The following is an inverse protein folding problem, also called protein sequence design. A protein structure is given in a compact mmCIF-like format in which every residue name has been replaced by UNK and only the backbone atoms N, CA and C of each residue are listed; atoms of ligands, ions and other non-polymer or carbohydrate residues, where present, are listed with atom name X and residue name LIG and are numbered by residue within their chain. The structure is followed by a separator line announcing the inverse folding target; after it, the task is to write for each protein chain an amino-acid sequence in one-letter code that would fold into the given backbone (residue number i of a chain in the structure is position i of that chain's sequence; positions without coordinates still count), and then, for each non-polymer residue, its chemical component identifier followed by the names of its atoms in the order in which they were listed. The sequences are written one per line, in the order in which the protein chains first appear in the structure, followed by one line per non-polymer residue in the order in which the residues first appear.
data_IF_783711876624
#
_entry.id   IF_783711876624
#
_cell.length_a   1.000
_cell.length_b   1.000
_cell.length_c   1.000
_cell.angle_alpha   90.00
_cell.angle_beta   90.00
_cell.angle_gamma   90.00
#
_symmetry.space_group_name_H-M   'P 1'
#
loop_
_entity.id
_entity.type
_entity.pdbx_description
1 polymer ?
#
# COMPACT_ATOMS: atom_id res chain seq x y z
N UNK A 1 59.68 -9.99 -12.38
CA UNK A 1 58.94 -10.08 -11.32
C UNK A 1 57.82 -9.39 -10.21
N UNK A 2 56.42 -9.73 -9.68
CA UNK A 2 55.49 -9.97 -10.02
C UNK A 2 54.07 -8.86 -10.35
N UNK A 3 53.31 -9.18 -11.07
CA UNK A 3 52.07 -8.55 -10.93
C UNK A 3 51.32 -9.36 -10.63
N UNK A 4 50.80 -8.39 -9.51
CA UNK A 4 49.66 -9.25 -8.62
C UNK A 4 48.05 -8.28 -8.93
N UNK A 5 47.90 -8.60 -9.88
CA UNK A 5 46.30 -8.28 -10.35
C UNK A 5 44.91 -9.02 -8.90
N UNK A 6 44.72 -8.03 -7.72
CA UNK A 6 43.61 -8.62 -7.41
C UNK A 6 42.73 -8.48 -7.70
N UNK A 7 41.62 -9.06 -8.89
CA UNK A 7 40.77 -8.86 -9.14
C UNK A 7 39.56 -8.29 -8.72
N UNK A 8 39.17 -7.27 -8.77
CA UNK A 8 38.07 -6.34 -9.10
C UNK A 8 37.13 -6.60 -9.15
N UNK A 9 35.90 -7.98 -9.00
CA UNK A 9 34.75 -8.25 -9.92
C UNK A 9 34.01 -7.23 -9.58
N UNK A 10 33.80 -7.14 -10.97
CA UNK A 10 32.66 -5.69 -11.37
C UNK A 10 31.50 -6.27 -11.92
N UNK A 11 30.07 -6.02 -10.39
CA UNK A 11 28.84 -6.59 -10.70
C UNK A 11 27.88 -6.85 -9.80
N UNK A 12 28.74 -6.54 -8.24
CA UNK A 12 27.28 -7.00 -7.11
C UNK A 12 26.83 -5.19 -7.05
N UNK A 13 25.45 -5.58 -8.00
CA UNK A 13 24.45 -4.86 -7.66
C UNK A 13 23.96 -5.05 -6.63
N UNK A 14 24.54 -3.88 -5.45
CA UNK A 14 23.71 -4.41 -3.85
C UNK A 14 22.30 -4.02 -4.44
N UNK A 15 22.11 -5.60 -3.75
CA UNK A 15 20.43 -6.07 -3.67
C UNK A 15 19.58 -4.36 -3.61
N UNK A 16 18.46 -5.25 -3.81
CA UNK A 16 17.05 -4.74 -4.04
C UNK A 16 17.06 -5.13 -2.46
N UNK A 17 17.02 -3.99 -1.39
CA UNK A 17 17.06 -3.88 0.00
C UNK A 17 15.74 -5.01 0.24
N UNK A 18 16.13 -5.72 1.71
CA UNK A 18 15.49 -7.07 1.92
C UNK A 18 14.27 -6.09 2.94
N UNK A 19 13.20 -6.95 2.59
CA UNK A 19 11.89 -6.56 3.40
C UNK A 19 12.19 -5.87 4.92
N UNK A 20 11.74 -4.71 5.72
CA UNK A 20 11.58 -4.57 6.66
C UNK A 20 11.33 -6.04 7.85
N UNK A 21 10.05 -6.35 7.10
CA UNK A 21 9.55 -7.32 8.03
C UNK A 21 10.26 -8.61 8.02
N UNK A 22 11.10 -8.37 7.26
CA UNK A 22 12.55 -10.31 7.54
C UNK A 22 13.71 -9.60 7.80
N UNK A 23 13.96 -8.58 8.22
CA UNK A 23 15.19 -7.79 8.71
C UNK A 23 15.68 -7.90 10.38
N UNK A 24 13.40 -7.42 10.74
CA UNK A 24 13.45 -7.48 11.68
C UNK A 24 12.47 -8.21 12.58
N UNK A 25 12.55 -9.30 12.92
CA UNK A 25 11.91 -10.36 13.33
C UNK A 25 11.14 -11.01 14.92
N UNK A 26 12.98 -10.27 15.62
CA UNK A 26 12.49 -10.39 17.35
C UNK A 26 13.83 -8.79 17.83
N UNK A 27 13.01 -9.07 19.30
CA UNK A 27 14.27 -8.23 19.90
C UNK A 27 15.65 -8.58 19.91
N UNK A 28 16.12 -9.60 19.37
CA UNK A 28 17.22 -9.95 19.05
C UNK A 28 17.97 -9.46 17.39
N UNK A 29 17.10 -9.04 17.18
CA UNK A 29 17.58 -8.40 15.49
C UNK A 29 18.31 -7.12 15.26
N UNK A 30 17.60 -6.41 16.78
CA UNK A 30 18.72 -5.09 16.97
C UNK A 30 19.91 -5.19 16.97
N UNK A 31 20.78 -4.10 16.34
CA UNK A 31 22.50 -4.33 16.02
C UNK A 31 22.97 -3.47 17.46
N UNK A 32 22.13 -2.76 18.29
CA UNK A 32 22.49 -1.58 19.16
C UNK A 32 22.07 -2.67 20.25
N UNK A 33 22.77 -2.81 20.96
CA UNK A 33 22.77 -3.54 22.68
C UNK A 33 22.11 -2.26 23.36
N UNK A 34 22.76 -1.04 23.19
CA UNK A 34 22.10 0.17 24.37
C UNK A 34 20.28 0.15 24.19
N UNK A 35 19.74 -0.24 23.32
CA UNK A 35 18.53 -0.07 23.11
C UNK A 35 17.65 -0.97 24.02
N UNK A 36 17.09 -0.07 24.66
CA UNK A 36 16.38 -0.66 25.93
C UNK A 36 15.25 -1.86 25.46
N UNK A 37 14.43 -2.44 26.24
CA UNK A 37 13.45 -3.59 25.77
C UNK A 37 12.61 -3.19 25.62
N UNK A 38 11.71 -2.31 26.14
CA UNK A 38 10.56 -1.19 25.87
C UNK A 38 10.59 -0.91 24.42
N UNK A 39 12.12 -0.07 23.68
CA UNK A 39 12.17 0.64 22.91
C UNK A 39 11.86 -0.77 21.40
N UNK A 40 12.41 -1.70 21.73
CA UNK A 40 12.64 -2.72 20.91
C UNK A 40 10.94 -3.32 20.73
N UNK A 41 10.14 -3.07 21.65
CA UNK A 41 9.02 -3.84 21.18
C UNK A 41 8.27 -2.32 20.77
N UNK A 42 8.47 -0.99 21.08
CA UNK A 42 7.53 -0.34 19.98
C UNK A 42 8.26 -0.12 18.43
N UNK A 43 9.60 -0.06 18.49
CA UNK A 43 10.22 -0.35 17.01
C UNK A 43 9.34 -1.73 16.29
N UNK A 44 9.27 -2.85 17.40
CA UNK A 44 8.76 -3.86 16.49
C UNK A 44 7.23 -4.36 16.10
N UNK A 45 6.43 -3.29 17.26
CA UNK A 45 4.97 -2.93 17.14
C UNK A 45 4.47 -2.54 15.92
N UNK A 46 5.40 -1.06 15.82
CA UNK A 46 4.95 -0.21 14.45
C UNK A 46 5.66 -0.47 13.05
N UNK A 47 6.61 -1.50 13.37
CA UNK A 47 7.29 -2.01 12.20
C UNK A 47 5.60 -2.55 11.39
N UNK A 48 5.50 -3.74 12.35
CA UNK A 48 4.05 -4.25 12.00
C UNK A 48 3.27 -3.94 11.30
N UNK A 49 2.70 -2.78 11.92
CA UNK A 49 1.27 -1.88 11.20
C UNK A 49 1.83 -1.08 10.41
N UNK A 50 2.93 -0.75 10.33
CA UNK A 50 3.61 0.51 9.15
C UNK A 50 4.23 -0.11 7.80
N UNK A 51 4.62 -1.75 8.05
CA UNK A 51 4.94 -2.26 6.48
C UNK A 51 3.86 -2.60 5.59
N UNK A 52 3.76 -2.42 4.48
CA UNK A 52 3.42 -2.73 3.07
C UNK A 52 3.10 -3.97 2.75
N UNK A 53 2.04 -4.55 1.91
CA UNK A 53 2.18 -5.73 1.37
C UNK A 53 3.47 -6.64 1.13
N UNK A 54 4.36 -5.84 0.33
CA UNK A 54 5.81 -6.58 0.22
C UNK A 54 6.56 -6.57 1.50
N UNK A 55 5.99 -6.01 2.92
CA UNK A 55 6.78 -5.93 3.78
C UNK A 55 7.98 -4.90 4.28
N UNK A 56 7.45 -3.49 3.32
CA UNK A 56 8.34 -2.26 3.34
C UNK A 56 7.29 -1.17 4.06
N UNK A 57 7.91 -0.24 4.45
CA UNK A 57 7.47 1.40 5.13
C UNK A 57 7.10 2.09 4.50
N UNK A 58 7.69 2.02 2.72
CA UNK A 58 7.53 2.77 1.91
C UNK A 58 6.43 3.58 1.34
N UNK A 59 5.16 2.94 1.73
CA UNK A 59 3.87 3.30 1.76
C UNK A 59 3.40 4.20 2.10
N UNK A 60 3.85 3.61 3.90
CA UNK A 60 3.59 4.39 5.07
C UNK A 60 4.19 6.45 5.13
N UNK A 61 5.31 5.91 4.44
CA UNK A 61 5.83 7.37 4.19
C UNK A 61 5.85 8.23 3.52
N UNK A 62 5.01 7.61 2.43
CA UNK A 62 4.08 8.05 0.97
C UNK A 62 3.09 8.94 1.59
N UNK A 63 2.26 8.46 2.43
CA UNK A 63 0.79 8.84 2.90
C UNK A 63 1.28 9.76 4.06
N UNK A 64 2.28 10.08 4.62
CA UNK A 64 2.26 10.81 5.33
C UNK A 64 2.90 11.87 4.83
N UNK A 65 4.00 12.09 4.03
CA UNK A 65 4.21 13.35 3.47
C UNK A 65 3.59 13.69 2.56
N UNK A 66 2.07 12.94 1.87
CA UNK A 66 0.80 13.37 1.25
C UNK A 66 0.01 14.09 2.04
N UNK A 67 -0.26 13.70 3.69
CA UNK A 67 -1.15 14.43 4.05
C UNK A 67 -0.12 16.16 4.99
N UNK A 68 0.90 15.49 4.94
CA UNK A 68 1.88 16.54 5.88
C UNK A 68 1.95 18.11 5.11
N UNK A 69 2.23 17.86 3.55
CA UNK A 69 2.87 18.58 2.86
C UNK A 69 1.70 19.80 2.61
N UNK A 70 0.52 19.47 3.04
CA UNK A 70 -0.44 20.72 3.08
C UNK A 70 -0.97 21.34 4.45
N UNK A 71 -0.14 20.88 5.65
CA UNK A 71 -0.12 21.38 6.91
C UNK A 71 1.15 22.25 7.45
N UNK A 72 0.76 23.39 7.67
CA UNK A 72 1.99 24.27 8.03
C UNK A 72 2.39 23.66 9.66
N UNK A 73 3.45 23.56 10.46
CA UNK A 73 3.53 23.29 11.63
C UNK A 73 4.19 21.36 11.68
N UNK A 74 2.99 20.96 10.64
CA UNK A 74 3.55 19.38 10.60
C UNK A 74 4.88 19.26 10.75
N UNK A 75 5.74 17.98 11.62
CA UNK A 75 7.13 17.62 11.53
C UNK A 75 7.40 17.56 10.03
N UNK A 76 6.64 16.27 8.89
CA UNK A 76 6.38 16.23 7.63
C UNK A 76 6.55 17.45 7.10
N UNK A 77 6.17 18.70 7.25
CA UNK A 77 5.93 19.80 6.28
C UNK A 77 7.49 20.25 5.81
N UNK A 78 7.56 20.08 4.05
CA UNK A 78 8.45 20.73 3.04
C UNK A 78 9.74 19.33 3.50
N UNK A 79 9.55 18.14 3.59
CA UNK A 79 10.59 17.35 4.25
C UNK A 79 10.58 16.40 3.01
N UNK A 80 11.51 16.00 2.41
CA UNK A 80 11.71 14.89 0.98
C UNK A 80 11.51 13.29 1.71
N UNK A 81 10.97 12.81 0.79
CA UNK A 81 10.87 11.06 1.11
C UNK A 81 12.28 10.57 1.95
N UNK A 82 13.42 10.96 1.57
CA UNK A 82 14.89 10.53 1.71
C UNK A 82 14.82 11.00 3.29
N UNK A 83 14.38 12.34 3.59
CA UNK A 83 14.20 13.06 4.91
C UNK A 83 13.84 11.99 6.08
N UNK A 84 12.34 12.04 5.60
CA UNK A 84 11.67 11.54 6.40
C UNK A 84 11.62 9.49 6.79
N UNK A 85 12.25 9.13 5.83
CA UNK A 85 12.67 7.47 5.89
C UNK A 85 14.16 7.81 6.83
N UNK A 86 15.05 8.86 6.56
CA UNK A 86 16.09 8.94 7.87
C UNK A 86 15.76 8.92 9.02
N UNK A 87 14.90 9.69 9.23
CA UNK A 87 14.52 9.78 10.84
C UNK A 87 13.98 8.95 11.56
N UNK A 88 12.76 8.41 10.25
CA UNK A 88 11.86 7.23 11.11
C UNK A 88 13.12 6.19 10.84
N UNK A 89 14.39 5.52 10.39
CA UNK A 89 15.10 4.71 10.80
C UNK A 89 15.63 4.66 11.59
N UNK A 90 15.78 6.12 12.33
CA UNK A 90 16.72 6.38 13.73
C UNK A 90 15.82 5.37 14.38
N UNK A 91 14.43 5.08 14.89
CA UNK A 91 13.56 4.71 15.65
C UNK A 91 13.23 3.08 15.20
N UNK A 92 12.71 3.12 14.24
CA UNK A 92 11.97 1.89 13.57
C UNK A 92 12.87 1.26 12.55
N UNK A 93 14.35 0.63 12.95
CA UNK A 93 15.12 -0.24 12.26
C UNK A 93 16.07 -0.83 12.55
N UNK A 94 16.79 -2.01 12.47
CA UNK A 94 17.76 -2.65 12.72
C UNK A 94 19.00 -1.65 13.37
N UNK A 95 19.08 -0.37 12.83
CA UNK A 95 20.39 0.77 13.91
C UNK A 95 19.34 1.60 14.18
N UNK A 96 18.38 1.65 14.91
CA UNK A 96 17.50 2.36 15.65
C UNK A 96 18.37 2.84 16.98
N UNK A 97 18.51 3.92 17.02
CA UNK A 97 19.43 4.93 18.06
C UNK A 97 19.36 4.58 19.52
N UNK A 98 19.54 4.60 20.41
CA UNK A 98 19.41 4.35 21.90
C UNK A 98 18.49 6.34 22.38
N UNK A 99 19.37 7.15 21.98
CA UNK A 99 19.14 8.46 22.08
C UNK A 99 18.18 8.83 21.54
N UNK A 100 17.59 8.56 20.64
CA UNK A 100 16.15 8.71 19.23
C UNK A 100 15.15 8.28 19.95
N UNK A 101 14.49 8.87 20.61
CA UNK A 101 13.18 8.49 21.00
C UNK A 101 12.65 9.54 20.48
N UNK A 102 11.18 8.92 19.65
CA UNK A 102 10.44 9.44 18.74
C UNK A 102 9.25 9.96 19.38
N UNK A 103 8.99 11.45 19.08
CA UNK A 103 7.66 12.04 19.53
C UNK A 103 6.62 11.73 19.41
N UNK A 104 6.30 11.53 20.91
CA UNK A 104 4.44 10.97 20.50
C UNK A 104 3.80 11.11 19.02
N UNK A 105 3.76 12.85 19.28
CA UNK A 105 2.85 13.40 17.61
C UNK A 105 3.35 13.11 16.64
N UNK A 106 4.74 12.40 16.17
CA UNK A 106 5.61 11.52 14.97
C UNK A 106 5.03 10.36 15.08
N UNK A 107 4.78 9.46 16.15
CA UNK A 107 4.21 7.73 16.27
C UNK A 107 2.81 8.24 15.81
N UNK A 108 2.24 8.79 16.46
CA UNK A 108 0.85 9.30 16.16
C UNK A 108 0.17 9.82 14.54
N UNK A 109 1.01 10.28 13.79
CA UNK A 109 0.99 10.79 12.85
C UNK A 109 1.47 9.74 11.79
N UNK A 110 2.31 9.09 11.86
CA UNK A 110 2.52 7.40 11.24
C UNK A 110 1.61 6.71 10.87
N UNK A 111 1.04 6.25 12.10
CA UNK A 111 -0.11 5.26 12.63
C UNK A 111 -1.09 5.60 11.62
N UNK A 112 -2.13 6.88 12.05
CA UNK A 112 -3.09 7.55 11.14
C UNK A 112 -2.97 7.42 9.80
N UNK A 113 -1.67 7.88 9.50
CA UNK A 113 -1.20 7.97 8.02
C UNK A 113 -1.00 6.54 7.26
N UNK A 114 -1.04 5.26 8.31
CA UNK A 114 -0.47 3.81 7.43
C UNK A 114 -1.82 3.09 7.76
N UNK A 115 -2.41 2.73 8.65
CA UNK A 115 -3.21 2.21 9.39
C UNK A 115 -4.26 2.32 9.09
N UNK A 116 -5.55 1.44 8.60
CA UNK A 116 -6.59 1.62 8.45
C UNK A 116 -7.56 2.47 9.40
N UNK A 117 -8.60 3.22 9.27
CA UNK A 117 -9.29 4.00 9.94
C UNK A 117 -9.80 3.04 10.82
N UNK A 118 -10.91 2.23 10.89
CA UNK A 118 -11.12 1.30 12.03
C UNK A 118 -10.41 0.43 12.88
N UNK A 119 -8.71 0.26 12.49
CA UNK A 119 -7.80 -0.13 13.78
C UNK A 119 -7.17 0.78 13.82
N UNK A 120 -6.92 2.20 13.91
CA UNK A 120 -6.12 3.03 14.01
C UNK A 120 -6.75 3.60 15.66
N UNK A 121 -7.58 3.10 16.30
CA UNK A 121 -7.73 3.63 18.31
C UNK A 121 -7.72 2.57 18.75
N UNK A 122 -7.45 1.21 18.02
CA UNK A 122 -6.55 0.34 19.07
C UNK A 122 -5.21 0.45 18.77
N UNK A 123 -4.39 0.93 17.62
CA UNK A 123 -2.95 0.95 17.36
C UNK A 123 -2.83 2.01 18.26
N UNK A 124 -3.37 3.49 17.73
CA UNK A 124 -2.86 4.01 18.42
C UNK A 124 -2.86 3.88 20.34
N UNK A 125 -3.89 3.11 21.10
CA UNK A 125 -3.99 3.21 22.08
C UNK A 125 -2.66 2.32 22.92
N UNK A 126 -2.25 1.27 21.75
CA UNK A 126 -1.05 0.34 22.01
C UNK A 126 -0.12 0.49 22.09
N UNK A 127 0.52 1.66 20.95
CA UNK A 127 1.32 2.27 20.73
C UNK A 127 1.66 3.76 21.48
N UNK A 128 0.96 4.12 22.24
CA UNK A 128 0.75 4.87 23.37
C UNK A 128 1.21 4.30 24.86
N UNK A 129 0.66 2.88 24.88
CA UNK A 129 0.84 2.49 26.16
C UNK A 129 2.97 2.33 25.90
N UNK A 130 2.97 1.66 24.97
CA UNK A 130 4.26 1.20 24.42
C UNK A 130 5.32 2.32 24.69
N UNK A 131 5.01 3.58 24.43
CA UNK A 131 5.29 4.64 24.30
C UNK A 131 5.39 5.14 25.65
N UNK A 132 4.74 5.35 26.57
CA UNK A 132 4.34 5.44 27.96
C UNK A 132 5.88 4.79 28.91
N UNK A 133 6.12 3.22 28.25
CA UNK A 133 6.77 2.27 29.20
C UNK A 133 8.48 2.93 28.50
N UNK A 134 8.58 3.50 27.14
CA UNK A 134 9.86 4.14 26.76
C UNK A 134 10.40 5.63 27.30
N UNK A 135 9.41 6.47 28.14
CA UNK A 135 9.25 7.49 28.54
C UNK A 135 9.52 7.70 30.32
N UNK A 136 9.27 6.22 30.50
CA UNK A 136 8.88 6.10 32.26
C UNK A 136 7.20 6.85 32.85
N UNK A 137 6.84 7.15 31.44
CA UNK A 137 5.32 7.96 32.39
C UNK A 137 3.81 6.37 32.28
N UNK A 138 3.50 6.60 33.15
CA UNK A 138 2.43 6.03 33.66
C UNK A 138 1.18 5.99 32.51
N UNK A 139 0.70 4.58 31.72
CA UNK A 139 -0.34 5.07 31.08
C UNK A 139 -1.64 4.24 31.46
N UNK A 140 -2.83 4.81 31.12
CA UNK A 140 -4.28 3.66 31.55
C UNK A 140 -4.54 2.86 30.30
N UNK A 141 -3.99 3.06 29.55
CA UNK A 141 -3.98 2.34 28.29
C UNK A 141 -4.01 0.54 28.68
N UNK A 142 -5.02 -0.07 28.14
CA UNK A 142 -4.82 -1.83 28.19
C UNK A 142 -3.03 -2.08 27.18
N UNK A 143 -2.85 -2.60 28.78
CA UNK A 143 -1.60 -3.98 28.45
C UNK A 143 -1.93 -4.75 27.25
N UNK A 144 -0.98 -4.79 26.13
CA UNK A 144 -1.27 -5.53 25.06
C UNK A 144 -0.83 -7.20 25.62
N UNK A 145 -1.97 -8.48 25.18
CA UNK A 145 -1.69 -9.99 25.57
C UNK A 145 -0.22 -10.11 25.27
N UNK A 146 0.28 -9.80 24.82
CA UNK A 146 1.72 -10.48 24.37
C UNK A 146 3.17 -10.50 24.72
N UNK A 147 2.50 -9.35 25.47
CA UNK A 147 3.78 -8.68 26.80
C UNK A 147 4.00 -8.87 27.85
N UNK A 148 3.45 -10.45 28.29
CA UNK A 148 3.36 -11.05 29.21
C UNK A 148 4.52 -11.04 29.91
N UNK A 149 5.03 -10.95 31.32
CA UNK A 149 5.93 -11.03 31.92
C UNK A 149 6.68 -12.58 31.76
N UNK A 150 6.18 -13.16 31.03
CA UNK A 150 7.06 -14.67 31.12
C UNK A 150 7.47 -15.22 29.57
N UNK A 151 6.99 -13.87 28.85
CA UNK A 151 7.90 -14.44 27.60
C UNK A 151 9.59 -13.16 27.58
N UNK A 152 10.18 -14.13 27.25
CA UNK A 152 11.53 -14.05 27.28
C UNK A 152 11.98 -12.78 25.88
N UNK A 153 11.32 -13.24 24.85
CA UNK A 153 11.41 -12.58 23.21
C UNK A 153 10.16 -12.38 22.53
N UNK A 154 10.04 -10.93 21.96
CA UNK A 154 8.92 -10.83 21.51
C UNK A 154 9.13 -10.86 19.84
N UNK A 155 8.17 -11.59 19.12
CA UNK A 155 8.78 -10.95 18.12
C UNK A 155 7.82 -10.34 17.14
N UNK A 156 7.83 -10.21 15.77
CA UNK A 156 7.02 -9.90 15.01
C UNK A 156 5.57 -10.71 14.75
N UNK A 157 5.65 -11.99 14.75
CA UNK A 157 5.21 -12.70 14.53
C UNK A 157 3.73 -12.68 15.77
N UNK A 158 4.03 -13.02 16.80
CA UNK A 158 3.03 -12.54 18.26
C UNK A 158 2.64 -11.00 18.44
N UNK A 159 3.03 -10.29 17.72
CA UNK A 159 2.49 -8.90 17.83
C UNK A 159 1.48 -8.93 16.47
N UNK A 160 1.83 -9.30 15.69
CA UNK A 160 1.40 -9.38 14.04
C UNK A 160 0.45 -10.35 13.92
N UNK A 161 0.49 -11.39 14.83
CA UNK A 161 -0.93 -13.01 14.33
C UNK A 161 -0.12 -13.65 13.13
N UNK A 162 -1.00 -14.80 13.81
CA UNK A 162 -0.62 -15.92 12.35
C UNK A 162 -0.75 -15.13 10.78
N UNK A 163 -1.85 -14.69 10.74
CA UNK A 163 -2.36 -14.37 9.39
C UNK A 163 -0.62 -13.05 8.54
N UNK A 164 -0.21 -12.22 9.87
CA UNK A 164 0.57 -11.09 9.50
C UNK A 164 1.65 -12.35 8.99
N UNK A 165 2.16 -12.96 9.99
CA UNK A 165 3.16 -14.28 9.55
C UNK A 165 3.21 -15.04 8.10
N UNK A 166 1.99 -16.02 7.83
CA UNK A 166 1.96 -15.91 6.79
C UNK A 166 1.83 -15.40 5.56
N UNK A 167 1.18 -14.01 5.47
CA UNK A 167 1.63 -12.77 4.60
C UNK A 167 3.07 -12.67 4.09
N UNK A 168 3.66 -12.50 4.78
CA UNK A 168 4.98 -11.97 5.30
C UNK A 168 5.96 -13.32 5.06
N UNK A 169 5.73 -14.71 5.34
CA UNK A 169 6.62 -15.93 4.90
C UNK A 169 7.51 -16.41 5.97
N UNK A 170 6.82 -15.72 7.39
CA UNK A 170 7.57 -16.06 8.27
C UNK A 170 6.80 -17.50 9.07
N UNK A 171 7.51 -17.85 9.78
CA UNK A 171 7.25 -18.91 10.70
C UNK A 171 6.11 -18.64 12.35
N UNK A 172 5.05 -18.84 11.78
CA UNK A 172 4.05 -18.75 13.24
C UNK A 172 4.96 -19.59 14.79
N UNK A 173 4.20 -18.49 15.35
CA UNK A 173 5.09 -19.08 17.01
C UNK A 173 4.33 -19.97 16.83
N UNK A 174 5.36 -20.80 18.02
CA UNK A 174 5.02 -22.07 18.25
C UNK A 174 4.29 -21.81 19.49
N UNK A 175 2.96 -22.97 19.58
CA UNK A 175 2.73 -22.48 20.68
C UNK A 175 3.59 -23.28 22.04
N UNK A 176 4.47 -22.54 22.83
CA UNK A 176 4.93 -23.44 23.90
C UNK A 176 3.59 -23.24 24.83
N UNK A 177 2.66 -24.66 25.47
CA UNK A 177 2.28 -25.05 26.21
C UNK A 177 3.03 -24.80 27.45
N UNK A 178 2.22 -24.62 28.45
CA UNK A 178 3.47 -25.42 30.06
C UNK A 178 3.34 -26.76 29.72
N UNK A 179 4.13 -27.48 30.12
CA UNK A 179 4.03 -28.56 30.17
C UNK A 179 5.06 -29.96 29.46
N UNK A 180 6.64 -29.81 29.83
CA UNK A 180 7.13 -30.41 29.87
C UNK A 180 7.80 -30.85 31.56
N UNK A 181 6.42 -31.49 32.32
CA UNK A 181 6.80 -32.21 33.64
C UNK A 181 5.31 -32.88 33.95
N UNK A 182 5.49 -33.94 33.88
CA UNK A 182 4.54 -35.11 34.81
C UNK A 182 2.95 -35.58 34.66
N UNK A 183 3.07 -36.40 33.25
CA UNK A 183 2.16 -37.46 34.12
C UNK A 183 0.52 -37.29 34.10
N UNK A 184 -0.27 -38.25 33.54
CA UNK A 184 -1.41 -38.77 34.09
C UNK A 184 -2.81 -38.47 33.57
N UNK A 185 -3.85 -39.02 32.57
CA UNK A 185 -5.10 -39.20 33.18
C UNK A 185 -6.05 -38.65 32.23
N UNK A 186 -6.40 -39.89 30.91
CA UNK A 186 -7.52 -40.08 30.90
C UNK A 186 -8.78 -38.62 30.65
N UNK A 187 -9.20 -38.32 29.32
CA UNK A 187 -10.53 -38.09 28.75
C UNK A 187 -11.09 -37.40 27.37
N UNK A 188 -11.33 -38.27 26.85
CA UNK A 188 -11.37 -38.34 24.95
C UNK A 188 -13.09 -38.42 24.73
N UNK A 189 -13.60 -37.11 24.85
CA UNK A 189 -14.87 -37.16 24.05
C UNK A 189 -14.72 -35.52 23.65
N UNK A 190 -14.09 -34.46 23.41
CA UNK A 190 -14.29 -33.40 23.06
C UNK A 190 -13.07 -33.28 21.52
N UNK A 191 -12.46 -34.20 21.63
CA UNK A 191 -10.95 -33.86 20.23
C UNK A 191 -11.86 -34.65 19.15
N UNK A 192 -12.99 -35.60 19.02
CA UNK A 192 -13.18 -35.55 17.92
C UNK A 192 -15.09 -34.53 17.36
N UNK A 193 -15.48 -34.13 18.55
CA UNK A 193 -16.49 -33.01 18.02
C UNK A 193 -15.73 -31.75 17.47
N UNK A 194 -14.25 -31.52 18.12
CA UNK A 194 -13.72 -30.36 17.79
C UNK A 194 -13.02 -30.47 16.01
N UNK A 195 -12.62 -31.41 16.07
CA UNK A 195 -12.67 -32.12 14.53
C UNK A 195 -14.02 -31.98 13.76
N UNK A 196 -14.84 -32.56 13.76
CA UNK A 196 -16.38 -32.09 12.96
C UNK A 196 -16.25 -31.01 13.20
N UNK A 197 -16.23 -29.83 14.05
CA UNK A 197 -16.62 -28.37 13.67
C UNK A 197 -15.30 -28.01 13.06
N UNK A 198 -14.22 -28.31 12.96
CA UNK A 198 -13.19 -27.45 12.19
C UNK A 198 -13.50 -28.08 10.71
N UNK A 199 -14.08 -29.69 10.32
CA UNK A 199 -14.47 -30.17 8.83
C UNK A 199 -15.45 -29.32 8.45
N UNK A 200 -16.82 -29.05 9.25
CA UNK A 200 -17.59 -28.26 9.01
C UNK A 200 -17.40 -26.63 8.84
N UNK A 201 -16.20 -25.89 9.26
CA UNK A 201 -15.62 -24.75 8.48
C UNK A 201 -15.11 -24.81 8.05
N UNK A 202 -14.22 -25.60 7.66
CA UNK A 202 -13.79 -25.70 5.86
C UNK A 202 -14.61 -25.51 5.30
N UNK A 203 -15.65 -26.81 5.21
CA UNK A 203 -16.42 -27.12 3.85
C UNK A 203 -17.47 -25.44 3.70
N UNK A 204 -17.86 -25.23 4.81
CA UNK A 204 -18.78 -23.47 4.91
C UNK A 204 -17.81 -22.78 4.33
N UNK A 205 -16.29 -21.99 4.43
CA UNK A 205 -15.70 -21.19 3.73
C UNK A 205 -15.35 -22.07 2.33
N UNK A 206 -15.49 -22.86 1.98
CA UNK A 206 -15.37 -23.44 0.56
C UNK A 206 -16.51 -23.30 -0.27
N UNK A 207 -17.92 -23.29 0.31
CA UNK A 207 -18.67 -23.38 -0.16
C UNK A 207 -18.82 -21.97 -0.68
N UNK A 208 -18.28 -20.74 0.27
CA UNK A 208 -18.37 -19.22 0.15
C UNK A 208 -17.76 -18.92 -0.87
N UNK A 209 -16.12 -19.67 -0.77
CA UNK A 209 -15.47 -19.41 -1.86
C UNK A 209 -15.62 -20.01 -3.24
N UNK A 210 -16.47 -20.58 -3.36
CA UNK A 210 -17.23 -21.19 -4.71
C UNK A 210 -18.44 -20.20 -5.05
N UNK A 211 -19.29 -19.95 -3.95
CA UNK A 211 -20.04 -19.04 -4.56
C UNK A 211 -19.64 -17.44 -4.77
N UNK A 212 -18.69 -17.28 -4.49
CA UNK A 212 -17.82 -15.85 -4.71
C UNK A 212 -17.07 -15.92 -6.04
N UNK A 213 -16.55 -17.28 -6.38
CA UNK A 213 -16.06 -17.25 -8.13
C UNK A 213 -17.44 -17.56 -9.09
N UNK A 214 -18.46 -18.03 -8.97
CA UNK A 214 -19.32 -17.90 -9.43
C UNK A 214 -19.78 -16.50 -9.90
N UNK A 215 -19.58 -15.78 -8.30
CA UNK A 215 -20.47 -14.20 -8.97
C UNK A 215 -19.37 -13.39 -9.59
N UNK A 216 -18.04 -13.49 -9.28
CA UNK A 216 -16.88 -13.15 -9.94
C UNK A 216 -17.13 -13.21 -11.65
N UNK A 217 -17.23 -14.30 -11.91
CA UNK A 217 -17.06 -15.43 -13.08
C UNK A 217 -18.77 -14.56 -14.08
N UNK A 218 -19.87 -14.87 -13.52
CA UNK A 218 -20.90 -13.91 -14.02
C UNK A 218 -20.47 -12.09 -14.39
N UNK A 219 -19.86 -11.52 -13.19
CA UNK A 219 -19.27 -10.15 -13.30
C UNK A 219 -18.57 -10.27 -14.43
N UNK A 220 -17.49 -10.72 -14.85
CA UNK A 220 -16.44 -11.06 -16.30
C UNK A 220 -17.08 -11.72 -17.26
N UNK A 221 -18.06 -12.14 -17.32
CA UNK A 221 -19.27 -12.19 -18.48
C UNK A 221 -19.84 -11.22 -19.16
N UNK A 222 -20.41 -10.29 -18.07
CA UNK A 222 -21.15 -9.25 -18.36
C UNK A 222 -20.41 -8.07 -18.69
N UNK A 223 -19.10 -7.95 -18.43
CA UNK A 223 -18.12 -7.00 -18.96
C UNK A 223 -17.36 -7.12 -20.07
N UNK A 224 -17.08 -8.67 -20.54
CA UNK A 224 -16.73 -8.94 -21.84
C UNK A 224 -18.15 -9.05 -22.85
N UNK A 225 -19.51 -9.00 -21.93
CA UNK A 225 -20.59 -8.62 -23.24
C UNK A 225 -20.73 -7.27 -23.15
N UNK A 226 -21.00 -6.37 -22.46
CA UNK A 226 -20.54 -5.10 -22.54
C UNK A 226 -19.22 -4.15 -23.58
N UNK A 227 -17.95 -5.11 -23.11
CA UNK A 227 -16.90 -4.68 -23.85
C UNK A 227 -17.19 -4.97 -25.40
N UNK A 228 -17.97 -6.04 -25.64
CA UNK A 228 -18.27 -6.91 -26.96
C UNK A 228 -18.89 -5.66 -27.82
N UNK A 229 -20.48 -5.08 -26.77
CA UNK A 229 -21.21 -4.31 -27.59
C UNK A 229 -20.76 -2.69 -27.80
N UNK A 230 -19.58 -1.88 -26.91
CA UNK A 230 -18.73 -0.92 -27.39
C UNK A 230 -17.66 -1.02 -28.38
N UNK A 231 -17.04 -2.25 -28.45
CA UNK A 231 -16.34 -2.41 -29.66
C UNK A 231 -16.83 -2.12 -30.69
N UNK A 232 -18.23 -3.00 -30.87
CA UNK A 232 -19.46 -3.31 -31.89
C UNK A 232 -19.61 -2.01 -32.66
N UNK A 233 -19.83 -1.32 -31.37
CA UNK A 233 -20.81 0.41 -31.69
C UNK A 233 -19.49 0.53 -31.97
N UNK A 234 -18.16 1.08 -31.56
CA UNK A 234 -17.41 2.10 -32.16
C UNK A 234 -16.18 1.53 -33.69
N UNK A 235 -16.18 -0.03 -33.94
CA UNK A 235 -16.45 -0.20 -35.18
C UNK A 235 -17.14 -0.23 -36.17
N UNK A 236 -18.59 0.14 -35.46
CA UNK A 236 -19.51 0.93 -36.61
C UNK A 236 -19.49 2.33 -36.88
N UNK A 237 -18.97 2.91 -35.62
CA UNK A 237 -19.18 4.55 -36.01
C UNK A 237 -18.05 4.94 -36.78
N UNK A 238 -16.49 3.79 -36.52
CA UNK A 238 -15.37 3.91 -37.67
C UNK A 238 -15.27 3.91 -38.92
N UNK A 239 -16.49 2.44 -39.29
CA UNK A 239 -17.07 2.71 -40.58
C UNK A 239 -17.56 3.59 -41.46
N UNK A 240 -18.86 4.16 -40.31
CA UNK A 240 -19.58 5.15 -40.85
C UNK A 240 -18.62 6.88 -40.87
N UNK A 241 -17.68 6.65 -40.24
CA UNK A 241 -16.65 7.87 -40.30
C UNK A 241 -15.46 7.83 -41.43
N UNK A 242 -16.18 8.44 -42.43
CA UNK A 242 -15.43 8.34 -43.62
C UNK A 242 -15.19 10.11 -44.07
N UNK A 243 -13.77 10.71 -43.72
CA UNK A 243 -13.49 11.86 -43.59
C UNK A 243 -13.50 12.05 -45.49
N UNK A 244 -14.40 13.20 -45.60
CA UNK A 244 -14.50 14.05 -46.76
C UNK A 244 -13.39 14.69 -46.96
N UNK A 245 -12.08 14.30 -47.17
CA UNK A 245 -11.30 14.94 -47.81
C UNK A 245 -11.47 15.19 -49.33
N UNK A 246 -11.91 16.37 -49.86
CA UNK A 246 -12.19 16.99 -51.02
C UNK A 246 -11.09 16.41 -52.05
N UNK A 247 -11.45 16.09 -53.32
CA UNK A 247 -11.18 15.14 -54.45
C UNK A 247 -9.66 16.13 -55.09
N UNK A 248 -8.57 15.46 -54.63
CA UNK A 248 -7.89 15.13 -55.43
C UNK A 248 -7.75 13.92 -56.57
N UNK A 249 -8.45 14.27 -57.86
CA UNK A 249 -8.28 13.64 -58.61
C UNK A 249 -8.15 13.40 -60.19
N UNK A 250 -7.29 13.40 -60.32
CA UNK A 250 -6.65 13.08 -61.60
C UNK A 250 -7.24 13.20 -63.25
N UNK A 251 -7.62 14.01 -64.11
CA UNK A 251 -7.94 13.98 -65.10
C UNK A 251 -7.90 15.01 -66.54
N UNK A 252 -7.24 15.12 -66.86
CA UNK A 252 -5.92 15.34 -67.85
C UNK A 252 -7.32 16.20 -68.90
N UNK A 253 -7.12 17.54 -69.04
CA UNK A 253 -6.79 18.13 -70.49
C UNK A 253 -6.00 19.33 -70.24
N UNK A 254 -4.95 19.31 -71.30
CA UNK A 254 -4.16 19.99 -72.08
C UNK A 254 -4.11 21.25 -71.67
N UNK A 255 -3.46 22.32 -71.62
CA UNK A 255 -2.99 23.65 -72.30
C UNK A 255 -1.57 24.13 -71.33
N UNK A 256 -0.36 24.62 -72.29
CA UNK A 256 0.73 24.64 -71.95
C UNK A 256 0.59 26.41 -71.84
N UNK A 257 1.60 27.05 -71.14
CA UNK A 257 2.26 28.19 -71.43
C UNK A 257 1.97 29.18 -70.65
N UNK A 258 3.34 29.95 -69.75
CA UNK A 258 3.45 31.36 -69.09
C UNK A 258 4.13 31.53 -67.26
N UNK A 259 5.19 31.90 -67.05
CA UNK A 259 5.43 32.36 -66.69
C UNK A 259 4.92 33.72 -66.11
N UNK A 260 4.77 33.95 -64.39
CA UNK A 260 4.85 35.56 -64.08
C UNK A 260 5.23 35.82 -62.88
N UNK A 261 6.52 36.03 -62.20
CA UNK A 261 6.99 36.78 -61.04
C UNK A 261 6.23 37.79 -60.18
N UNK A 262 6.91 37.50 -59.16
CA UNK A 262 6.55 38.65 -58.28
C UNK A 262 5.26 38.69 -57.55
N UNK A 263 5.12 39.30 -56.70
CA UNK A 263 5.78 39.40 -55.28
C UNK A 263 5.08 40.11 -54.01
N UNK A 264 5.53 40.48 -52.69
CA UNK A 264 5.28 41.23 -51.61
C UNK A 264 3.59 41.31 -51.11
N UNK A 265 3.10 41.29 -50.67
CA UNK A 265 2.58 42.81 -49.67
C UNK A 265 1.68 42.53 -48.65
N UNK A 266 2.76 42.62 -47.21
CA UNK A 266 1.91 43.06 -45.89
C UNK A 266 0.98 42.53 -45.52
N UNK A 267 0.79 42.55 -43.63
CA UNK A 267 0.57 42.36 -42.89
C UNK A 267 -0.11 43.52 -42.27
N UNK A 268 -1.36 43.52 -41.42
CA UNK A 268 -1.58 43.13 -39.91
C UNK A 268 -2.46 42.36 -39.59
N UNK A 269 -2.39 41.75 -38.66
CA UNK A 269 -2.30 41.61 -37.10
C UNK A 269 -3.27 41.95 -35.87
N UNK A 270 -3.87 40.69 -35.52
CA UNK A 270 -5.05 40.86 -34.41
C UNK A 270 -5.25 38.97 -33.87
N UNK A 271 -5.24 38.73 -32.88
CA UNK A 271 -5.37 38.77 -32.01
C UNK A 271 -5.69 37.16 -31.00
N UNK A 272 -4.25 37.02 -30.25
CA UNK A 272 -4.67 35.46 -29.74
C UNK A 272 -5.04 35.28 -28.46
N UNK A 273 -6.33 35.75 -28.20
CA UNK A 273 -7.15 35.46 -27.24
C UNK A 273 -8.96 35.52 -27.19
N UNK A 274 -9.56 34.42 -27.80
CA UNK A 274 -10.88 33.97 -27.47
C UNK A 274 -11.32 32.73 -27.33
N UNK A 275 -11.55 32.25 -26.19
CA UNK A 275 -12.36 31.41 -25.69
C UNK A 275 -13.85 31.08 -26.14
N UNK A 276 -13.60 29.43 -27.17
CA UNK A 276 -14.99 29.10 -27.61
C UNK A 276 -15.54 28.58 -26.51
N UNK A 277 -16.87 29.59 -26.12
CA UNK A 277 -17.48 29.12 -25.10
C UNK A 277 -18.95 28.13 -25.85
N UNK A 278 -18.98 26.91 -25.36
CA UNK A 278 -20.53 25.99 -25.98
C UNK A 278 -21.52 27.10 -25.43
N UNK A 279 -22.09 27.07 -26.01
CA UNK A 279 -23.62 27.72 -25.52
C UNK A 279 -24.51 26.10 -25.09
N UNK A 280 -25.01 26.22 -23.68
CA UNK A 280 -25.48 25.50 -23.22
C UNK A 280 -26.70 25.00 -23.70
N UNK A 281 -27.69 23.98 -24.25
CA UNK A 281 -28.98 24.08 -24.32
C UNK A 281 -29.43 23.83 -22.86
N UNK A 282 -30.50 25.06 -23.11
CA UNK A 282 -31.44 25.21 -21.57
C UNK A 282 -32.75 23.81 -22.12
N UNK A 283 -33.57 23.56 -21.35
CA UNK A 283 -34.51 23.13 -20.66
C UNK A 283 -34.95 21.46 -20.58
N UNK A 284 -34.98 20.86 -19.73
CA UNK A 284 -35.14 19.61 -19.25
C UNK A 284 -36.58 19.41 -18.54
N UNK A 285 -37.78 19.17 -19.08
CA UNK A 285 -39.01 19.74 -18.73
C UNK A 285 -39.16 18.38 -17.29
N UNK A 286 -39.63 19.28 -15.97
CA UNK A 286 -40.09 18.41 -15.25
C UNK A 286 -41.28 17.76 -14.90
N UNK A 287 -41.18 16.15 -14.50
CA UNK A 287 -42.50 15.71 -14.51
C UNK A 287 -42.33 14.32 -12.94
N UNK A 288 -43.38 14.90 -12.23
CA UNK A 288 -43.00 14.35 -10.94
C UNK A 288 -44.03 13.05 -11.05
N UNK A 289 -44.17 12.35 -9.78
CA UNK A 289 -44.44 11.23 -9.22
C UNK A 289 -45.66 11.04 -9.33
N UNK A 290 -46.29 9.51 -9.90
CA UNK A 290 -47.02 8.81 -9.70
C UNK A 290 -47.44 7.20 -9.19
N UNK A 291 -48.02 7.39 -7.50
CA UNK A 291 -48.01 6.25 -6.71
C UNK A 291 -48.93 5.54 -7.82
N UNK A 292 -48.71 4.03 -7.11
CA UNK A 292 -49.78 3.31 -7.78
C UNK A 292 -49.44 1.97 -7.28
#
# INVERSE_FOLDING_TARGET
MARNGGSARPGERRGRGEPAAAVLRSEADFSEPGLSRERRWLALFLLVHLVDDNGRMSTAYRRVLRRAARTPGHWAHGRSLGAVRAEVTRWIGAQARPECVPPWERVASLVHAAVHPTLVPEVVATARYLHGLVVGVATDDPRPRWLDPEVDDITTTMIGGPEWARKHGLAAPADRGPGDAAAGGGGLPTREARAYEMLWTVVRVHRDAEARIAELEHQVRQLHEENARLSGDVTTWLGDYRPAIPDQDRGSRRRPVADRHLADRHRPEADPARSFTYPLPVELPASQPSAG
#
